data_IF_250054935655
#
_entry.id   IF_250054935655
#
_cell.length_a   1.000
_cell.length_b   1.000
_cell.length_c   1.000
_cell.angle_alpha   90.00
_cell.angle_beta   90.00
_cell.angle_gamma   90.00
#
_symmetry.space_group_name_H-M   'P 1'
#
loop_
_entity.id
_entity.type
_entity.pdbx_description
1 polymer ?
#
# COMPACT_ATOMS: atom_id res chain seq x y z
N UNK A 1 -26.55 16.97 40.16
CA UNK A 1 -25.18 16.96 39.05
C UNK A 1 -25.63 16.77 37.39
N UNK A 2 -26.43 17.13 37.03
CA UNK A 2 -26.98 16.54 35.35
C UNK A 2 -25.72 16.44 34.33
N UNK A 3 -24.97 17.37 34.40
CA UNK A 3 -23.65 17.47 33.36
C UNK A 3 -22.36 15.72 33.15
N UNK A 4 -22.39 15.66 34.49
CA UNK A 4 -21.43 14.12 34.45
C UNK A 4 -21.30 13.12 33.77
N UNK A 5 -23.37 12.49 33.67
CA UNK A 5 -23.71 12.21 32.86
C UNK A 5 -23.35 12.04 31.88
N UNK A 6 -23.70 13.69 31.24
CA UNK A 6 -23.87 13.76 29.28
C UNK A 6 -22.28 13.64 28.97
N UNK A 7 -20.74 13.95 30.05
CA UNK A 7 -19.80 14.04 30.09
C UNK A 7 -19.32 12.78 29.66
N UNK A 8 -19.61 11.47 30.58
CA UNK A 8 -19.46 10.31 30.41
C UNK A 8 -19.90 9.52 28.93
N UNK A 9 -21.07 10.26 28.80
CA UNK A 9 -21.75 9.53 27.87
C UNK A 9 -21.06 9.73 26.16
N UNK A 10 -20.39 10.87 26.12
CA UNK A 10 -20.21 12.07 24.86
C UNK A 10 -18.67 11.10 25.09
N UNK A 11 -17.86 11.05 26.35
CA UNK A 11 -16.72 9.97 25.96
C UNK A 11 -17.11 8.93 25.80
N UNK A 12 -17.68 8.34 26.46
CA UNK A 12 -18.02 6.80 25.80
C UNK A 12 -17.98 6.37 24.02
N UNK A 13 -19.16 7.44 23.97
CA UNK A 13 -19.25 7.92 22.58
C UNK A 13 -17.94 7.79 21.54
N UNK A 14 -17.54 9.08 22.09
CA UNK A 14 -16.00 9.14 21.22
C UNK A 14 -14.81 8.33 21.38
N UNK A 15 -14.83 7.40 22.33
CA UNK A 15 -14.17 6.12 22.21
C UNK A 15 -14.75 5.12 21.34
N UNK A 16 -15.82 4.99 21.67
CA UNK A 16 -16.32 3.95 20.21
C UNK A 16 -16.12 4.62 19.10
N UNK A 17 -16.18 5.78 18.37
CA UNK A 17 -15.76 6.09 17.45
C UNK A 17 -15.22 6.48 16.97
N UNK A 18 -13.93 6.72 17.63
CA UNK A 18 -12.27 6.47 17.66
C UNK A 18 -12.34 4.98 16.94
N UNK A 19 -12.47 3.94 18.62
CA UNK A 19 -12.44 2.80 17.91
C UNK A 19 -12.86 2.13 16.54
N UNK A 20 -13.95 2.19 16.43
CA UNK A 20 -14.43 1.87 15.02
C UNK A 20 -13.61 2.54 13.96
N UNK A 21 -13.40 3.99 13.88
CA UNK A 21 -12.34 4.21 12.92
C UNK A 21 -11.07 4.24 12.71
N UNK A 22 -10.82 3.49 13.83
CA UNK A 22 -9.21 3.24 13.72
C UNK A 22 -9.55 1.00 13.47
N UNK A 23 -10.64 0.53 13.95
CA UNK A 23 -10.54 -0.82 12.52
C UNK A 23 -10.83 -0.79 11.59
N UNK A 24 -11.67 0.49 11.01
CA UNK A 24 -11.41 0.39 9.59
C UNK A 24 -10.66 0.65 8.87
N UNK A 25 -9.64 2.00 9.16
CA UNK A 25 -8.41 2.09 8.80
C UNK A 25 -7.53 1.01 9.13
N UNK A 26 -7.31 0.09 9.72
CA UNK A 26 -6.56 -1.05 10.66
C UNK A 26 -6.87 -2.22 9.00
N UNK A 27 -8.05 -2.17 9.15
CA UNK A 27 -8.73 -3.58 8.07
C UNK A 27 -8.54 -3.24 6.61
N UNK A 28 -8.13 -1.48 6.26
CA UNK A 28 -7.90 -1.10 5.01
C UNK A 28 -6.39 -1.08 4.37
N UNK A 29 -5.94 -0.78 5.30
CA UNK A 29 -4.30 -1.01 5.01
C UNK A 29 -3.12 -1.73 5.11
N UNK A 30 -4.35 -2.84 5.68
CA UNK A 30 -3.76 -4.19 5.76
C UNK A 30 -4.14 -5.21 4.68
N UNK A 31 -4.75 -4.78 3.48
CA UNK A 31 -5.36 -5.08 2.18
C UNK A 31 -4.66 -4.39 0.95
N UNK A 32 -3.47 -3.93 1.00
CA UNK A 32 -2.71 -3.63 -0.24
C UNK A 32 -1.95 -4.56 -0.50
N UNK A 33 -1.67 -5.36 -1.63
CA UNK A 33 -1.18 -6.35 -2.04
C UNK A 33 -0.41 -6.05 -3.13
N UNK A 34 1.04 -6.08 -3.17
CA UNK A 34 1.83 -5.46 -4.00
C UNK A 34 2.26 -6.75 -5.07
N UNK A 35 2.55 -6.20 -6.46
CA UNK A 35 3.17 -7.60 -7.28
C UNK A 35 4.47 -6.48 -7.42
N UNK A 36 5.42 -7.35 -7.77
CA UNK A 36 6.68 -6.70 -7.79
C UNK A 36 7.33 -7.19 -9.63
N UNK A 37 7.62 -6.20 -10.39
CA UNK A 37 7.64 -6.36 -11.31
C UNK A 37 9.63 -5.90 -12.05
N UNK A 38 9.65 -6.21 -12.72
CA UNK A 38 11.21 -6.20 -13.54
C UNK A 38 11.43 -4.48 -13.83
N UNK A 39 12.04 -3.93 -13.15
CA UNK A 39 11.99 -2.71 -13.92
C UNK A 39 13.57 -1.85 -14.17
N UNK A 40 13.68 -0.65 -15.11
CA UNK A 40 15.11 -0.28 -15.43
C UNK A 40 15.11 0.88 -15.25
N UNK A 41 16.27 1.02 -14.69
CA UNK A 41 16.12 2.39 -14.45
C UNK A 41 16.36 3.61 -15.48
N UNK A 42 15.87 5.04 -15.17
CA UNK A 42 15.68 6.05 -15.90
C UNK A 42 16.95 6.75 -16.25
N UNK A 43 18.06 6.16 -15.59
CA UNK A 43 19.23 6.68 -16.04
C UNK A 43 20.26 6.24 -16.75
N UNK A 44 20.07 5.65 -17.38
CA UNK A 44 21.25 5.01 -18.39
C UNK A 44 21.17 5.76 -19.72
N UNK A 45 22.54 6.19 -20.50
CA UNK A 45 22.64 6.44 -21.41
C UNK A 45 22.35 5.58 -22.82
N UNK A 46 21.86 6.21 -23.77
CA UNK A 46 21.77 5.37 -24.72
C UNK A 46 22.92 4.65 -25.58
N UNK A 47 22.70 3.16 -25.83
CA UNK A 47 23.75 2.76 -26.40
C UNK A 47 24.71 2.22 -25.03
N UNK A 48 23.73 2.34 -23.55
CA UNK A 48 24.62 1.65 -22.66
C UNK A 48 23.84 -0.04 -22.47
N UNK A 49 25.39 -0.69 -21.60
CA UNK A 49 24.77 -2.16 -21.70
C UNK A 49 24.12 -2.36 -20.30
N UNK A 50 23.52 -2.68 -20.52
CA UNK A 50 22.03 -3.32 -18.78
C UNK A 50 23.14 -4.02 -18.15
N UNK A 51 23.65 -4.02 -17.20
CA UNK A 51 24.08 -4.62 -15.70
C UNK A 51 23.33 -4.96 -14.99
N UNK A 52 23.48 -5.83 -13.91
CA UNK A 52 22.51 -6.00 -13.16
C UNK A 52 22.36 -5.50 -11.96
N UNK A 53 22.71 -4.17 -11.65
CA UNK A 53 22.68 -3.12 -10.83
C UNK A 53 21.79 -2.83 -11.49
N UNK A 54 21.46 -2.20 -12.63
CA UNK A 54 20.77 -1.55 -13.52
C UNK A 54 18.91 -1.98 -13.16
N UNK A 55 18.84 -3.11 -12.93
CA UNK A 55 17.68 -3.86 -13.20
C UNK A 55 17.05 -3.98 -11.26
N UNK A 56 15.95 -3.47 -11.53
CA UNK A 56 15.22 -3.31 -9.86
C UNK A 56 13.77 -3.47 -10.08
N UNK A 57 13.20 -4.20 -8.63
CA UNK A 57 12.01 -4.46 -8.45
C UNK A 57 11.38 -3.30 -8.19
N UNK A 58 10.21 -3.20 -8.78
CA UNK A 58 9.36 -2.21 -8.95
C UNK A 58 7.97 -2.40 -8.43
N UNK A 59 7.61 -2.42 -7.14
CA UNK A 59 5.94 -2.78 -6.63
C UNK A 59 4.73 -1.98 -7.10
N UNK A 60 4.27 -2.66 -7.38
CA UNK A 60 2.60 -2.12 -8.24
C UNK A 60 1.53 -2.50 -7.69
N UNK A 61 0.24 -1.72 -6.89
CA UNK A 61 -0.32 -2.18 -5.53
C UNK A 61 -0.86 -3.55 -7.43
N UNK A 62 -1.54 -4.80 -6.86
CA UNK A 62 -2.08 -5.65 -7.11
C UNK A 62 -3.67 -5.44 -7.78
N UNK A 63 -4.17 -4.18 -7.30
CA UNK A 63 -5.15 -4.23 -7.89
C UNK A 63 -5.21 -2.92 -9.14
N UNK A 64 -4.25 -2.40 -9.88
CA UNK A 64 -3.66 -1.72 -10.92
C UNK A 64 -3.32 -2.88 -11.57
N UNK A 65 -1.97 -3.19 -11.08
CA UNK A 65 -1.29 -4.29 -12.27
C UNK A 65 -1.72 -5.71 -12.47
N UNK A 66 -2.92 -5.95 -11.99
CA UNK A 66 -3.66 -7.17 -12.13
C UNK A 66 -3.36 -7.69 -13.30
N UNK A 67 -4.00 -6.72 -14.86
CA UNK A 67 -3.36 -7.14 -16.18
C UNK A 67 -2.15 -6.91 -16.64
N UNK A 68 -1.47 -5.83 -15.88
CA UNK A 68 -0.32 -5.89 -16.21
C UNK A 68 1.32 -6.82 -16.32
N UNK A 69 0.87 -8.19 -15.49
CA UNK A 69 1.22 -9.55 -15.05
C UNK A 69 1.21 -10.07 -16.34
N UNK A 70 0.64 -10.22 -17.49
CA UNK A 70 0.19 -10.80 -18.26
C UNK A 70 1.11 -9.98 -19.50
N UNK A 71 1.95 -8.64 -19.84
CA UNK A 71 2.50 -8.48 -20.59
C UNK A 71 4.15 -8.09 -19.81
N UNK A 72 4.34 -7.67 -18.55
CA UNK A 72 5.53 -7.05 -18.40
C UNK A 72 5.82 -8.67 -17.18
N UNK A 73 7.45 -8.62 -16.99
CA UNK A 73 8.39 -9.70 -16.29
C UNK A 73 8.21 -9.08 -14.88
N UNK A 74 7.29 -10.58 -14.42
CA UNK A 74 7.31 -10.20 -12.85
C UNK A 74 9.03 -10.59 -12.25
N UNK A 75 9.29 -10.01 -10.77
CA UNK A 75 10.73 -9.76 -10.38
C UNK A 75 10.60 -10.97 -9.78
N UNK A 76 9.73 -12.01 -9.65
CA UNK A 76 9.48 -13.75 -8.88
C UNK A 76 10.27 -14.67 -9.99
N UNK A 77 10.19 -14.33 -11.14
CA UNK A 77 10.28 -15.19 -12.25
C UNK A 77 12.03 -15.08 -12.60
N UNK A 78 12.93 -13.93 -12.33
CA UNK A 78 14.16 -13.69 -12.31
C UNK A 78 15.16 -14.39 -11.45
#
# INVERSE_FOLDING_TARGET
MKGIHGLILAIGLGIVGALFNFAYLASKSSKEEFIGFVGIRTNLQQGERLRADAIEEVLIPARVAASLKNYAVLWSAR
#
